data_IF_394039422121
#
_entry.id   IF_394039422121
#
_cell.length_a   1.000
_cell.length_b   1.000
_cell.length_c   1.000
_cell.angle_alpha   90.00
_cell.angle_beta   90.00
_cell.angle_gamma   90.00
#
_symmetry.space_group_name_H-M   'P 1'
#
loop_
_entity.id
_entity.type
_entity.pdbx_description
1 polymer ?
#
# COMPACT_ATOMS: atom_id res chain seq x y z
N UNK A 1 35.35 10.34 -12.47
CA UNK A 1 34.36 9.59 -13.43
C UNK A 1 33.39 8.45 -12.59
N UNK A 2 32.38 8.71 -12.45
CA UNK A 2 31.80 7.58 -11.59
C UNK A 2 31.21 6.80 -12.81
N UNK A 3 31.92 5.74 -12.88
CA UNK A 3 31.07 4.45 -13.89
C UNK A 3 29.58 3.66 -12.70
N UNK A 4 28.77 4.44 -13.56
CA UNK A 4 27.31 3.76 -13.67
C UNK A 4 27.29 2.63 -13.86
N UNK A 5 27.40 1.23 -13.42
CA UNK A 5 27.24 0.33 -13.70
C UNK A 5 26.10 0.01 -13.69
N UNK A 6 25.08 0.01 -14.90
CA UNK A 6 23.55 -0.25 -14.75
C UNK A 6 23.43 -1.89 -15.10
N UNK A 7 23.61 -2.51 -13.97
CA UNK A 7 23.13 -3.99 -14.21
C UNK A 7 22.21 -4.13 -15.46
N UNK A 8 22.44 -4.99 -16.14
CA UNK A 8 21.37 -5.45 -17.26
C UNK A 8 20.49 -5.97 -16.31
N UNK A 9 19.60 -5.51 -16.03
CA UNK A 9 17.94 -5.96 -15.61
C UNK A 9 17.12 -6.42 -16.80
N UNK A 10 17.36 -7.80 -16.80
CA UNK A 10 16.95 -9.00 -17.43
C UNK A 10 15.42 -8.84 -17.02
N UNK A 11 14.61 -8.20 -17.65
CA UNK A 11 12.88 -8.38 -17.36
C UNK A 11 12.51 -9.35 -17.58
N UNK A 12 12.21 -10.31 -15.73
CA UNK A 12 11.42 -11.60 -16.21
C UNK A 12 10.25 -11.35 -17.06
N UNK A 13 10.24 -12.19 -17.86
CA UNK A 13 9.03 -12.15 -18.94
C UNK A 13 8.16 -12.86 -18.32
N UNK A 14 6.95 -11.91 -17.93
CA UNK A 14 5.61 -12.01 -16.96
C UNK A 14 5.09 -13.39 -17.93
N UNK A 15 4.67 -14.18 -16.98
CA UNK A 15 3.69 -15.35 -16.97
C UNK A 15 2.30 -15.26 -16.80
N UNK A 16 1.11 -15.99 -17.35
CA UNK A 16 -0.24 -15.56 -17.25
C UNK A 16 -0.66 -15.13 -15.37
N UNK A 17 0.14 -16.29 -14.75
CA UNK A 17 -0.31 -15.98 -13.65
C UNK A 17 0.44 -15.04 -12.92
N UNK A 18 1.23 -14.39 -13.06
CA UNK A 18 1.49 -13.17 -12.56
C UNK A 18 0.68 -11.85 -12.86
N UNK A 19 0.21 -11.56 -14.39
CA UNK A 19 -0.66 -10.83 -14.96
C UNK A 19 -2.58 -11.37 -13.62
N UNK A 20 -2.56 -12.82 -13.20
CA UNK A 20 -3.81 -12.71 -12.48
C UNK A 20 -3.28 -12.11 -10.96
N UNK A 21 -2.21 -12.01 -10.75
CA UNK A 21 -1.87 -12.22 -9.10
C UNK A 21 -1.62 -10.10 -9.21
N UNK A 22 -1.75 -9.44 -10.20
CA UNK A 22 -1.16 -8.32 -10.58
C UNK A 22 -2.85 -8.02 -10.78
N UNK A 23 -3.53 -8.14 -11.39
CA UNK A 23 -4.84 -8.16 -11.23
C UNK A 23 -5.82 -7.85 -10.29
N UNK A 24 -5.19 -9.25 -9.57
CA UNK A 24 -6.15 -9.42 -8.04
C UNK A 24 -5.47 -8.36 -6.87
N UNK A 25 -4.68 -7.85 -6.77
CA UNK A 25 -4.13 -6.82 -6.37
C UNK A 25 -4.93 -5.65 -6.03
N UNK A 26 -4.97 -5.44 -7.72
CA UNK A 26 -5.42 -3.86 -8.07
C UNK A 26 -7.14 -4.45 -7.47
N UNK A 27 -7.66 -4.97 -7.74
CA UNK A 27 -8.87 -4.94 -7.65
C UNK A 27 -9.34 -5.10 -5.68
N UNK A 28 -8.23 -5.90 -5.22
CA UNK A 28 -8.37 -5.96 -3.83
C UNK A 28 -7.99 -3.96 -3.23
N UNK A 29 -7.29 -3.74 -3.91
CA UNK A 29 -7.43 -2.36 -3.40
C UNK A 29 -8.34 -1.45 -3.70
N UNK A 30 -9.10 -1.61 -5.02
CA UNK A 30 -9.68 -1.06 -5.34
C UNK A 30 -11.21 -0.75 -4.83
N UNK A 31 -11.63 -2.28 -4.19
CA UNK A 31 -12.60 -2.50 -3.04
C UNK A 31 -12.09 -2.02 -1.95
N UNK A 32 -11.29 -1.96 -1.38
CA UNK A 32 -11.06 -1.52 -0.18
C UNK A 32 -11.14 -0.18 0.32
N UNK A 33 -10.55 0.41 -0.91
CA UNK A 33 -10.50 1.78 -1.11
C UNK A 33 -12.07 2.64 -1.34
N UNK A 34 -13.14 1.80 -2.30
CA UNK A 34 -14.26 2.18 -2.28
C UNK A 34 -15.55 2.14 -1.13
N UNK A 35 -14.56 0.96 0.13
CA UNK A 35 -14.93 0.75 1.46
C UNK A 35 -14.77 1.76 2.35
N UNK A 36 -13.38 2.57 2.40
CA UNK A 36 -12.72 3.37 3.53
C UNK A 36 -13.63 4.41 2.63
N UNK A 37 -13.83 5.15 1.58
CA UNK A 37 -14.83 5.79 1.19
C UNK A 37 -16.17 6.55 1.64
N UNK A 38 -16.87 5.10 1.49
CA UNK A 38 -18.20 4.67 2.26
C UNK A 38 -18.22 5.11 3.27
N UNK A 39 -17.17 4.67 4.48
CA UNK A 39 -16.75 4.90 5.84
C UNK A 39 -16.50 6.23 6.16
N UNK A 40 -15.88 6.83 5.69
CA UNK A 40 -15.41 8.04 5.41
C UNK A 40 -16.51 9.22 5.62
N UNK A 41 -17.44 8.82 4.42
CA UNK A 41 -18.88 9.58 4.32
C UNK A 41 -19.89 9.39 5.24
N UNK A 42 -19.46 8.37 5.87
CA UNK A 42 -20.50 8.28 7.18
C UNK A 42 -20.09 8.54 8.77
N UNK A 43 -18.93 9.35 8.27
CA UNK A 43 -18.27 9.79 9.65
C UNK A 43 -16.80 8.75 10.22
N UNK A 44 -16.92 7.51 9.96
CA UNK A 44 -16.65 6.65 10.96
C UNK A 44 -15.13 6.38 10.75
N UNK A 45 -14.23 7.53 9.86
CA UNK A 45 -12.81 7.69 9.70
C UNK A 45 -12.98 9.24 9.46
N UNK A 46 -12.06 9.30 10.84
CA UNK A 46 -11.33 10.79 11.20
C UNK A 46 -10.69 11.34 10.52
N UNK A 47 -10.54 12.59 10.85
CA UNK A 47 -9.24 13.75 9.78
C UNK A 47 -8.76 13.53 8.19
N UNK A 48 -8.35 13.32 8.01
CA UNK A 48 -8.02 13.28 5.99
C UNK A 48 -8.06 11.82 5.64
N UNK A 49 -8.73 11.30 4.65
CA UNK A 49 -8.68 9.81 4.12
C UNK A 49 -7.89 10.04 2.52
N UNK A 50 -7.03 9.45 2.29
CA UNK A 50 -6.53 9.65 0.98
C UNK A 50 -6.71 8.68 0.12
N UNK A 51 -7.52 8.60 -0.40
CA UNK A 51 -7.93 7.03 -1.13
C UNK A 51 -6.81 6.88 -2.50
N UNK A 52 -6.48 5.70 -2.56
CA UNK A 52 -5.48 5.19 -4.02
C UNK A 52 -6.76 4.80 -5.13
N UNK A 53 -7.68 5.49 -4.99
CA UNK A 53 -8.25 4.75 -6.43
C UNK A 53 -7.61 5.44 -7.71
N UNK A 54 -7.26 4.81 -8.49
CA UNK A 54 -7.19 5.55 -9.93
C UNK A 54 -5.13 4.99 -10.05
N UNK A 55 -4.87 4.50 -8.97
CA UNK A 55 -3.39 4.10 -9.22
C UNK A 55 -3.00 2.92 -8.58
N UNK A 56 -4.02 2.10 -8.76
CA UNK A 56 -3.53 0.43 -8.59
C UNK A 56 -2.62 0.27 -9.10
N UNK A 57 -2.82 0.13 -10.37
CA UNK A 57 -1.48 -0.39 -11.44
C UNK A 57 0.03 0.45 -10.57
N UNK A 58 0.16 1.31 -10.58
CA UNK A 58 1.18 2.05 -10.26
C UNK A 58 1.75 1.56 -9.11
N UNK A 59 1.26 1.19 -7.67
CA UNK A 59 1.47 0.51 -6.52
C UNK A 59 2.19 -1.03 -6.66
N UNK A 60 1.13 -1.73 -7.62
CA UNK A 60 1.29 -3.24 -7.97
C UNK A 60 2.10 -3.89 -8.52
N UNK A 61 2.45 -2.59 -10.05
CA UNK A 61 4.07 -2.71 -10.74
C UNK A 61 4.87 -2.68 -9.82
N UNK A 62 5.64 -1.57 -9.38
CA UNK A 62 6.29 -1.36 -8.47
C UNK A 62 6.50 -2.43 -7.34
N UNK A 63 5.63 -2.59 -6.41
CA UNK A 63 6.05 -3.95 -5.15
C UNK A 63 6.04 -5.36 -5.94
N UNK A 64 5.72 -5.46 -7.06
CA UNK A 64 5.70 -6.47 -7.49
C UNK A 64 7.24 -6.91 -8.35
N UNK A 65 8.01 -5.58 -8.48
CA UNK A 65 9.09 -5.84 -8.82
C UNK A 65 10.57 -5.64 -7.80
N UNK A 66 10.30 -5.33 -6.62
CA UNK A 66 10.97 -5.08 -5.73
C UNK A 66 10.75 -6.55 -5.04
N UNK A 67 12.55 -6.64 -3.86
CA UNK A 67 12.34 -7.74 -3.01
C UNK A 67 11.77 -7.85 -1.72
N UNK A 68 11.40 -8.74 -0.66
CA UNK A 68 10.40 -8.30 0.20
C UNK A 68 11.51 -7.79 1.70
N UNK A 69 12.41 -8.23 1.23
CA UNK A 69 13.78 -7.48 2.20
C UNK A 69 13.87 -5.77 2.04
N UNK A 70 12.99 -5.61 0.71
CA UNK A 70 13.51 -3.88 0.48
C UNK A 70 12.76 -3.02 1.25
N UNK A 71 13.07 -1.74 1.71
CA UNK A 71 12.27 -0.85 2.78
C UNK A 71 11.41 -0.06 1.68
N UNK A 72 10.32 -0.19 2.02
CA UNK A 72 9.28 1.09 1.55
C UNK A 72 9.20 2.06 2.34
N UNK A 73 9.26 3.43 2.00
CA UNK A 73 8.70 4.73 2.01
C UNK A 73 8.20 4.94 1.50
N UNK A 74 6.81 5.62 1.91
CA UNK A 74 5.97 6.21 0.99
C UNK A 74 5.35 7.74 1.54
N UNK A 75 4.46 8.49 1.03
CA UNK A 75 3.61 10.05 0.90
C UNK A 75 2.64 9.31 1.91
N UNK A 76 1.69 10.30 2.00
CA UNK A 76 0.22 9.76 2.55
C UNK A 76 -0.62 9.42 1.97
N UNK A 77 -0.24 8.86 1.00
CA UNK A 77 -1.59 7.84 -0.21
C UNK A 77 -0.90 6.42 -0.31
N UNK A 78 -0.72 5.90 1.01
CA UNK A 78 -0.16 4.54 1.55
C UNK A 78 -0.89 3.49 1.84
N UNK A 79 -2.61 3.27 1.65
CA UNK A 79 -3.48 2.15 1.82
C UNK A 79 -2.96 0.94 0.41
N UNK A 80 -2.76 1.64 -0.40
CA UNK A 80 -2.24 0.28 -1.85
C UNK A 80 -1.51 0.23 -1.84
N UNK A 81 -0.04 0.83 -1.11
CA UNK A 81 1.41 0.06 -0.79
C UNK A 81 1.17 -0.84 0.11
N UNK A 82 0.45 -0.36 1.00
CA UNK A 82 0.15 -1.39 2.27
C UNK A 82 -0.24 -3.04 1.60
N UNK A 83 -1.83 -2.81 1.15
CA UNK A 83 -2.00 -3.88 0.64
C UNK A 83 -1.34 -4.73 -0.51
N UNK A 84 -0.60 -3.97 -1.56
CA UNK A 84 0.36 -4.74 -2.39
C UNK A 84 1.46 -5.30 -1.80
N UNK A 85 1.83 -4.58 -0.36
CA UNK A 85 2.72 -5.09 0.20
C UNK A 85 2.38 -6.69 1.18
N UNK A 86 1.05 -6.92 0.70
CA UNK A 86 0.29 -8.45 1.34
C UNK A 86 0.36 -7.68 3.01
N UNK A 87 0.17 -6.70 3.61
CA UNK A 87 -0.39 -6.46 4.46
C UNK A 87 -2.07 -6.73 4.89
N UNK A 88 -2.48 -7.09 6.23
CA UNK A 88 -3.71 -7.02 6.67
C UNK A 88 -5.33 -5.97 6.28
N UNK A 89 -5.67 -5.73 4.84
CA UNK A 89 -6.42 -5.43 5.09
C UNK A 89 -7.78 -4.99 6.25
N UNK A 90 -8.03 -6.03 7.16
CA UNK A 90 -8.35 -5.84 8.24
C UNK A 90 -7.78 -4.83 9.32
N UNK A 91 -6.41 -4.72 9.42
CA UNK A 91 -6.14 -4.08 10.44
C UNK A 91 -5.51 -2.58 10.46
N UNK A 92 -5.48 -2.38 8.23
CA UNK A 92 -5.19 -1.34 7.74
C UNK A 92 -6.95 -0.43 8.02
N UNK A 93 -7.64 -1.21 7.92
CA UNK A 93 -9.36 -0.53 7.87
C UNK A 93 -9.36 -0.21 9.22
N UNK A 94 -8.99 -1.16 10.54
CA UNK A 94 -8.80 -0.78 12.10
C UNK A 94 -8.07 0.22 12.45
N UNK A 95 -6.67 0.63 11.38
CA UNK A 95 -6.21 2.03 11.65
C UNK A 95 -6.85 3.10 11.40
N UNK A 96 -7.55 3.17 9.48
CA UNK A 96 -8.73 4.47 9.69
C UNK A 96 -9.81 4.53 10.72
N UNK A 97 -9.78 3.64 11.02
CA UNK A 97 -11.13 3.46 12.15
C UNK A 97 -10.63 4.04 13.57
N UNK A 98 -9.80 4.12 13.88
CA UNK A 98 -8.95 4.62 15.14
C UNK A 98 -9.24 3.61 16.01
N UNK A 99 -9.02 2.01 15.80
CA UNK A 99 -8.87 1.05 16.59
C UNK A 99 -7.72 0.47 16.87
N UNK A 100 -7.29 -0.04 17.92
CA UNK A 100 -6.38 -0.31 18.55
C UNK A 100 -5.77 -1.45 17.70
N UNK A 101 -6.21 -2.30 17.34
CA UNK A 101 -5.95 -3.55 16.14
C UNK A 101 -5.08 -2.97 14.66
N UNK A 102 -5.26 -1.83 14.58
CA UNK A 102 -4.43 -1.21 13.44
C UNK A 102 -2.95 -1.12 13.23
N UNK A 103 -2.32 -0.98 12.77
CA UNK A 103 -1.20 -0.74 12.34
C UNK A 103 -0.32 0.14 13.19
N UNK A 104 -0.94 1.24 13.60
CA UNK A 104 -0.16 2.71 14.35
C UNK A 104 -0.96 3.18 15.37
N UNK A 105 -2.02 1.25 16.28
CA UNK A 105 -2.80 1.39 16.78
C UNK A 105 -4.00 2.64 17.28
N UNK A 106 -4.23 2.53 15.99
CA UNK A 106 -5.30 3.34 15.43
C UNK A 106 -5.02 5.34 15.64
N UNK A 107 -4.00 5.64 16.16
CA UNK A 107 -3.30 6.87 16.59
C UNK A 107 -2.97 7.35 14.79
N UNK A 108 -2.65 6.53 13.68
CA UNK A 108 -2.03 7.58 12.88
C UNK A 108 -2.82 7.43 11.76
N UNK A 109 -4.23 6.66 11.30
CA UNK A 109 -4.76 7.05 10.81
C UNK A 109 -4.56 6.82 8.88
N UNK A 110 -4.96 7.64 8.05
CA UNK A 110 -5.13 7.32 6.93
C UNK A 110 -3.37 7.32 6.27
N UNK A 111 -2.88 8.32 6.98
CA UNK A 111 -0.97 8.74 6.10
C UNK A 111 -0.10 8.30 7.18
N UNK A 112 0.04 7.47 8.25
CA UNK A 112 0.62 6.95 9.33
C UNK A 112 0.50 5.71 10.14
N UNK A 113 0.86 5.04 8.33
CA UNK A 113 0.57 3.48 8.91
C UNK A 113 1.97 3.14 9.24
N UNK A 114 2.29 1.89 9.76
CA UNK A 114 4.02 1.24 9.56
C UNK A 114 3.94 0.11 10.64
N UNK A 115 4.59 -0.76 9.40
CA UNK A 115 5.41 -2.01 9.42
C UNK A 115 6.41 -2.97 9.83
N UNK A 116 7.33 -2.47 10.72
CA UNK A 116 8.54 -3.11 10.82
C UNK A 116 8.75 -4.47 9.84
N UNK A 117 8.16 -5.15 10.60
CA UNK A 117 7.75 -6.91 10.04
C UNK A 117 7.56 -7.31 8.59
N UNK A 118 7.51 -5.97 7.72
CA UNK A 118 6.96 -6.19 6.46
C UNK A 118 8.21 -5.13 5.47
N UNK A 119 9.01 -4.43 6.21
CA UNK A 119 9.76 -3.73 5.77
C UNK A 119 9.11 -2.40 5.26
N UNK A 120 7.71 -1.80 5.90
CA UNK A 120 6.94 -1.14 5.75
C UNK A 120 7.37 0.20 6.58
N UNK A 121 7.84 1.02 6.08
CA UNK A 121 8.01 2.38 6.97
C UNK A 121 7.24 3.64 7.07
N UNK A 122 6.45 3.17 6.06
CA UNK A 122 4.91 4.21 6.77
C UNK A 122 4.53 5.06 5.30
N UNK A 123 4.08 5.58 5.65
CA UNK A 123 3.49 7.07 4.68
C UNK A 123 3.68 8.07 5.96
N UNK A 124 4.08 9.57 5.17
CA UNK A 124 4.54 10.61 5.42
C UNK A 124 3.50 11.85 5.57
N UNK A 125 3.20 12.65 6.22
CA UNK A 125 2.49 13.63 5.50
C UNK A 125 2.70 14.73 4.54
N UNK A 126 3.50 14.45 4.32
CA UNK A 126 4.33 15.49 3.15
C UNK A 126 6.00 14.34 2.60
#
# INVERSE_FOLDING_TARGET
MTLIIIKDYHMKKLQKADYIKMYSFMLKIRRFEERAAQLYGMGKIGGFCHLYIGQEAVVVGILMTIDKNDSVVTTYRDHGHMIARGLDPKRIMAELTGREDGYSAGKGGSMHMFSKENNFYGGHGI
#
